data_IF_011072125824
#
_entry.id   IF_011072125824
#
_cell.length_a   1.000
_cell.length_b   1.000
_cell.length_c   1.000
_cell.angle_alpha   90.00
_cell.angle_beta   90.00
_cell.angle_gamma   90.00
#
_symmetry.space_group_name_H-M   'P 1'
#
loop_
_entity.id
_entity.type
_entity.pdbx_description
1 polymer ?
#
# COMPACT_ATOMS: atom_id res chain seq x y z
N UNK A 1 -16.13 7.17 -25.66
CA UNK A 1 -14.92 8.00 -24.78
C UNK A 1 -14.75 6.09 -23.99
N UNK A 2 -13.13 5.98 -23.71
CA UNK A 2 -12.99 5.17 -22.75
C UNK A 2 -13.58 5.18 -21.65
N UNK A 3 -13.87 4.39 -20.61
CA UNK A 3 -14.69 3.87 -19.53
C UNK A 3 -13.87 3.82 -18.43
N UNK A 4 -12.43 4.14 -19.04
CA UNK A 4 -11.18 3.63 -17.79
C UNK A 4 -10.00 4.42 -18.75
N UNK A 5 -9.88 5.64 -17.46
CA UNK A 5 -8.89 6.45 -17.38
C UNK A 5 -8.11 6.36 -15.96
N UNK A 6 -6.51 6.45 -16.71
CA UNK A 6 -5.57 6.23 -15.17
C UNK A 6 -5.90 7.38 -14.66
N UNK A 7 -6.27 7.11 -13.27
CA UNK A 7 -5.77 8.75 -12.63
C UNK A 7 -4.14 9.04 -12.37
N UNK A 8 -3.99 10.00 -13.44
CA UNK A 8 -2.99 10.54 -13.84
C UNK A 8 -2.65 11.60 -12.96
N UNK A 9 -3.48 11.87 -12.02
CA UNK A 9 -3.22 13.43 -10.98
C UNK A 9 -1.97 12.87 -10.19
N UNK A 10 -0.83 12.79 -11.02
CA UNK A 10 0.46 13.26 -10.50
C UNK A 10 0.50 14.66 -9.72
N UNK A 11 -0.04 14.73 -8.54
CA UNK A 11 0.39 15.68 -7.57
C UNK A 11 1.97 15.33 -7.98
N UNK A 12 2.42 16.57 -8.73
CA UNK A 12 4.20 16.77 -8.26
C UNK A 12 4.18 16.37 -6.74
N UNK A 13 5.55 15.46 -6.92
CA UNK A 13 6.11 15.10 -5.43
C UNK A 13 6.42 15.89 -4.45
N UNK A 14 4.52 16.44 -3.78
CA UNK A 14 4.87 17.60 -2.72
C UNK A 14 6.19 17.22 -1.63
N UNK A 15 6.90 17.64 -2.03
CA UNK A 15 8.31 17.21 -0.79
C UNK A 15 7.50 16.98 0.52
N UNK A 16 7.76 16.07 1.36
CA UNK A 16 7.12 15.49 2.34
C UNK A 16 7.59 16.61 3.35
N UNK A 17 8.62 17.28 3.31
CA UNK A 17 8.88 18.13 4.16
C UNK A 17 8.33 19.74 4.13
N UNK A 18 7.24 19.73 2.59
CA UNK A 18 6.44 20.42 2.84
C UNK A 18 5.35 20.31 3.50
N UNK A 19 5.03 19.00 3.44
CA UNK A 19 3.26 18.64 4.27
C UNK A 19 4.04 18.33 5.59
N UNK A 20 5.38 17.81 6.19
CA UNK A 20 5.86 17.95 7.49
C UNK A 20 5.99 19.16 8.41
N UNK A 21 6.06 20.15 7.50
CA UNK A 21 6.27 21.50 7.75
C UNK A 21 4.49 22.00 8.34
N UNK A 22 3.62 21.28 7.74
CA UNK A 22 2.49 21.54 8.71
C UNK A 22 2.08 20.83 9.38
N UNK A 23 2.02 21.53 10.75
CA UNK A 23 1.97 21.09 12.42
C UNK A 23 0.99 20.22 12.48
N UNK A 24 -0.15 20.51 11.46
CA UNK A 24 -1.43 19.45 11.85
C UNK A 24 -1.38 18.13 11.25
N UNK A 25 -0.18 18.15 10.25
CA UNK A 25 0.15 16.36 9.84
C UNK A 25 1.08 15.38 10.51
N UNK A 26 2.21 15.97 11.59
CA UNK A 26 2.95 15.73 12.29
C UNK A 26 2.37 15.96 13.66
N UNK A 27 1.90 15.56 14.13
CA UNK A 27 0.85 15.87 15.92
C UNK A 27 1.24 14.86 16.57
N UNK A 28 1.21 15.18 17.73
CA UNK A 28 1.32 14.26 18.58
C UNK A 28 0.14 13.34 19.69
N UNK A 29 -0.45 12.54 19.07
CA UNK A 29 -1.60 12.24 19.78
C UNK A 29 -1.52 12.38 21.12
N UNK A 30 -2.85 12.88 22.04
CA UNK A 30 -3.22 13.28 22.89
C UNK A 30 -3.95 11.95 23.77
N UNK A 31 -3.75 11.24 24.42
CA UNK A 31 -4.37 10.49 25.44
C UNK A 31 -4.96 10.54 26.72
N UNK A 32 -6.55 10.38 27.31
CA UNK A 32 -6.92 10.78 28.36
C UNK A 32 -7.77 9.54 28.82
N UNK A 33 -7.97 9.50 30.35
CA UNK A 33 -8.92 8.23 30.51
C UNK A 33 -10.20 8.69 29.84
N UNK A 34 -11.09 7.41 29.42
CA UNK A 34 -11.89 6.95 29.20
C UNK A 34 -13.17 7.43 30.46
N UNK A 35 -13.84 8.41 30.27
CA UNK A 35 -14.66 8.75 31.74
C UNK A 35 -15.96 8.46 30.97
N UNK A 36 -16.78 7.80 31.56
CA UNK A 36 -18.39 7.20 31.34
C UNK A 36 -19.33 9.27 31.56
N UNK A 37 -20.82 8.80 31.44
CA UNK A 37 -21.39 9.86 31.54
C UNK A 37 -21.96 10.49 32.52
N UNK A 38 -21.57 9.30 33.78
CA UNK A 38 -21.65 10.34 35.50
C UNK A 38 -20.50 10.73 35.99
N UNK A 39 -19.26 10.66 35.34
CA UNK A 39 -18.01 10.88 35.39
C UNK A 39 -17.01 10.06 36.35
N UNK A 40 -17.87 8.88 36.16
CA UNK A 40 -16.74 7.69 36.70
C UNK A 40 -15.57 7.05 35.84
N UNK A 41 -14.61 7.10 35.91
CA UNK A 41 -13.54 6.20 35.24
C UNK A 41 -12.96 4.83 35.04
N UNK A 42 -13.37 4.47 34.54
CA UNK A 42 -13.28 2.41 34.48
C UNK A 42 -11.66 2.42 34.69
N UNK A 43 -11.21 1.91 36.18
CA UNK A 43 -9.74 1.75 36.52
C UNK A 43 -10.15 0.25 37.58
N UNK A 44 -8.92 -0.08 37.11
CA UNK A 44 -8.74 -1.55 37.88
C UNK A 44 -8.33 -1.48 39.44
N UNK A 45 -8.10 -2.10 40.23
CA UNK A 45 -7.64 -2.30 42.03
C UNK A 45 -6.51 -1.66 42.12
N UNK A 46 -5.25 -0.82 41.44
CA UNK A 46 -4.43 -0.18 41.53
C UNK A 46 -5.18 1.35 41.28
N UNK A 47 -6.35 1.68 40.77
CA UNK A 47 -6.60 2.61 40.45
C UNK A 47 -6.34 3.21 38.62
N UNK A 48 -5.67 2.40 37.93
CA UNK A 48 -5.28 2.87 36.50
C UNK A 48 -6.30 2.76 35.70
N UNK A 49 -6.58 3.84 34.59
CA UNK A 49 -7.68 3.58 33.93
C UNK A 49 -8.01 2.20 33.10
N UNK A 50 -8.97 1.67 32.92
CA UNK A 50 -8.72 0.21 32.14
C UNK A 50 -8.99 0.65 30.39
N UNK A 51 -9.58 1.89 30.41
CA UNK A 51 -10.01 2.20 29.15
C UNK A 51 -9.25 3.57 28.44
N UNK A 52 -8.84 4.32 27.48
CA UNK A 52 -8.59 5.38 27.38
C UNK A 52 -9.54 5.93 25.59
N UNK A 53 -9.69 7.21 25.67
CA UNK A 53 -9.38 7.98 24.07
C UNK A 53 -8.58 8.48 24.26
N UNK A 54 -8.30 8.46 22.79
CA UNK A 54 -7.24 9.08 21.74
C UNK A 54 -7.84 10.27 21.04
N UNK A 55 -7.37 11.51 21.10
CA UNK A 55 -7.23 12.63 20.27
C UNK A 55 -6.12 13.10 19.87
N UNK A 56 -6.51 13.94 18.48
CA UNK A 56 -5.22 15.27 18.14
C UNK A 56 -6.48 17.15 18.93
N UNK A 57 -5.16 17.43 19.00
CA UNK A 57 -5.71 19.41 18.80
C UNK A 57 -4.92 19.55 17.40
N UNK A 58 -5.86 20.39 16.90
CA UNK A 58 -5.78 21.03 15.75
C UNK A 58 -5.31 22.58 15.96
N UNK A 59 -4.24 22.76 15.28
CA UNK A 59 -3.67 24.49 15.47
C UNK A 59 -4.80 25.84 15.79
N UNK A 60 -6.29 25.01 15.76
CA UNK A 60 -7.32 25.84 15.93
C UNK A 60 -7.85 25.62 17.21
N UNK A 61 -7.15 24.93 18.16
CA UNK A 61 -7.84 24.66 19.43
C UNK A 61 -8.96 23.22 19.65
N UNK A 62 -9.33 23.07 18.21
CA UNK A 62 -10.50 22.01 17.87
C UNK A 62 -9.77 20.55 18.28
N UNK A 63 -10.51 19.91 19.70
CA UNK A 63 -10.21 18.51 19.35
C UNK A 63 -10.71 17.74 18.46
N UNK A 64 -10.07 16.52 18.02
CA UNK A 64 -10.41 15.36 17.04
C UNK A 64 -10.10 14.36 17.80
N UNK A 65 -11.51 13.45 17.81
CA UNK A 65 -11.26 12.40 18.50
C UNK A 65 -10.85 10.90 16.86
N UNK A 66 -9.70 10.43 17.78
CA UNK A 66 -9.41 9.62 16.59
C UNK A 66 -9.28 7.66 17.27
N UNK A 67 -9.34 7.88 18.49
CA UNK A 67 -10.16 6.20 18.66
C UNK A 67 -10.60 6.55 20.52
N UNK A 68 -12.03 6.27 20.17
CA UNK A 68 -13.12 6.49 20.92
C UNK A 68 -13.29 5.44 22.91
N UNK A 69 -11.97 4.67 22.30
CA UNK A 69 -11.38 3.29 23.02
C UNK A 69 -10.34 2.61 23.29
N UNK A 70 -9.59 2.62 24.01
CA UNK A 70 -8.21 1.88 23.56
C UNK A 70 -7.99 1.30 25.41
N UNK A 71 -7.16 0.04 25.06
CA UNK A 71 -6.71 -0.64 26.47
C UNK A 71 -5.78 0.62 27.41
N UNK A 72 -5.98 0.61 28.59
CA UNK A 72 -5.51 1.54 29.21
C UNK A 72 -3.97 1.31 29.35
N UNK A 73 -3.27 -0.15 28.57
CA UNK A 73 -1.93 0.09 28.49
C UNK A 73 -1.68 0.26 26.90
N UNK A 74 -2.82 0.40 26.54
CA UNK A 74 -2.27 1.19 24.98
C UNK A 74 -1.21 2.72 24.80
N UNK A 75 -0.15 2.17 23.90
CA UNK A 75 0.47 3.13 23.43
C UNK A 75 0.25 3.90 22.09
N UNK A 76 -0.36 5.25 22.21
CA UNK A 76 -0.59 6.19 21.11
C UNK A 76 1.02 6.46 19.94
N UNK A 77 1.31 5.68 19.19
CA UNK A 77 2.36 5.97 18.57
C UNK A 77 2.45 7.67 17.51
N UNK A 78 3.23 8.63 17.91
CA UNK A 78 3.33 10.06 17.22
C UNK A 78 3.48 9.16 15.61
N UNK A 79 3.14 9.85 15.09
CA UNK A 79 3.29 9.52 13.68
C UNK A 79 4.57 10.80 12.80
N UNK A 80 5.16 11.94 14.19
CA UNK A 80 6.28 12.54 13.64
C UNK A 80 7.54 11.65 14.09
N UNK A 81 7.46 10.68 15.39
CA UNK A 81 8.21 10.43 15.49
C UNK A 81 8.62 8.92 14.47
N UNK A 82 7.34 8.04 14.08
CA UNK A 82 7.60 7.22 12.78
C UNK A 82 8.17 8.17 11.53
N UNK A 83 7.95 9.57 10.88
CA UNK A 83 8.10 9.97 10.07
C UNK A 83 10.11 10.39 10.22
N UNK A 84 10.32 10.74 11.44
CA UNK A 84 11.78 11.10 12.02
C UNK A 84 12.56 9.92 11.73
N UNK A 85 11.92 8.62 11.86
CA UNK A 85 12.75 7.50 12.47
C UNK A 85 13.14 6.63 10.84
N UNK A 86 11.72 7.32 9.55
CA UNK A 86 12.10 7.23 8.24
C UNK A 86 12.98 7.94 7.66
N UNK A 87 12.60 9.33 8.21
CA UNK A 87 14.40 9.93 7.22
C UNK A 87 15.16 10.11 8.25
N UNK A 88 15.90 9.08 9.20
CA UNK A 88 17.25 8.83 9.68
C UNK A 88 17.79 7.81 9.22
N UNK A 89 16.89 6.85 8.44
CA UNK A 89 17.11 5.98 7.81
C UNK A 89 17.35 6.05 6.55
N UNK A 90 16.63 6.95 6.06
CA UNK A 90 16.69 7.43 4.22
C UNK A 90 16.99 9.00 4.27
N UNK A 91 17.41 9.82 4.82
CA UNK A 91 17.46 10.95 4.62
C UNK A 91 16.60 12.05 2.94
N UNK A 92 15.90 12.78 3.15
CA UNK A 92 15.13 13.51 1.96
C UNK A 92 14.72 12.77 1.02
N UNK A 93 14.44 11.19 1.67
CA UNK A 93 14.00 10.44 0.31
C UNK A 93 12.26 10.44 0.74
N UNK A 94 11.59 10.63 1.68
CA UNK A 94 10.53 10.49 1.96
C UNK A 94 9.41 11.60 0.94
N UNK A 95 8.26 10.97 0.89
CA UNK A 95 7.51 11.20 -0.30
C UNK A 95 5.64 10.99 -0.26
N UNK A 96 5.07 11.57 -0.99
CA UNK A 96 3.28 11.17 -0.69
C UNK A 96 3.09 11.06 0.64
N UNK A 97 3.82 11.78 1.47
CA UNK A 97 2.35 12.14 3.08
C UNK A 97 1.54 12.24 2.82
N UNK A 98 0.85 11.25 3.67
CA UNK A 98 -1.24 11.17 3.82
C UNK A 98 -1.53 10.88 4.71
N UNK A 99 -2.24 11.93 5.67
CA UNK A 99 -3.46 11.51 6.64
C UNK A 99 -4.76 11.47 5.97
N UNK A 100 -5.07 10.02 6.82
CA UNK A 100 -6.64 9.96 6.15
C UNK A 100 -7.08 9.49 7.27
N UNK A 101 -8.42 9.51 6.88
CA UNK A 101 -9.66 10.09 8.01
C UNK A 101 -9.25 11.42 8.46
N UNK A 102 -9.81 11.55 9.62
CA UNK A 102 -9.30 12.85 10.52
C UNK A 102 -7.86 12.45 11.05
N UNK A 103 -7.20 11.52 10.58
CA UNK A 103 -5.48 11.66 11.09
C UNK A 103 -5.11 10.50 11.95
N UNK A 104 -6.70 9.47 11.99
CA UNK A 104 -6.26 8.21 12.60
C UNK A 104 -5.44 7.32 12.05
N UNK A 105 -5.19 7.57 10.44
CA UNK A 105 -4.31 6.58 9.73
C UNK A 105 -3.17 7.77 9.18
N UNK A 106 -2.13 6.59 8.93
CA UNK A 106 -1.16 7.90 7.93
C UNK A 106 -0.33 6.74 7.14
N UNK A 107 -0.14 7.16 5.96
CA UNK A 107 0.88 6.84 5.32
C UNK A 107 2.08 7.33 4.89
N UNK A 108 2.74 7.14 4.31
CA UNK A 108 3.76 7.72 3.68
C UNK A 108 5.44 6.65 2.67
N UNK A 109 5.72 7.22 1.65
CA UNK A 109 6.73 6.10 1.22
C UNK A 109 7.84 7.06 1.43
N UNK A 110 8.99 6.31 0.81
CA UNK A 110 10.19 6.36 0.49
C UNK A 110 10.95 6.08 -0.53
N UNK A 111 11.20 6.77 -1.33
CA UNK A 111 12.04 6.13 -2.62
C UNK A 111 13.50 5.57 -2.45
N UNK A 112 14.18 4.75 -2.44
CA UNK A 112 15.45 4.00 -2.37
C UNK A 112 16.06 3.97 -3.71
N UNK A 113 17.74 4.18 -4.02
CA UNK A 113 18.11 4.55 -4.94
C UNK A 113 18.23 3.50 -6.11
N UNK A 114 17.64 2.53 -5.30
CA UNK A 114 17.57 1.06 -6.56
C UNK A 114 16.47 1.08 -7.49
N UNK A 115 17.14 0.96 -8.47
CA UNK A 115 16.38 0.83 -9.97
C UNK A 115 16.69 -0.55 -10.73
N UNK A 116 15.66 -0.80 -11.07
CA UNK A 116 15.42 -2.25 -12.32
C UNK A 116 15.08 -1.69 -13.87
N UNK A 117 16.41 -2.08 -14.48
CA UNK A 117 15.60 -1.79 -15.86
C UNK A 117 15.46 -3.04 -16.65
N UNK A 118 14.34 -3.51 -17.32
CA UNK A 118 13.67 -4.05 -17.96
C UNK A 118 13.87 -3.97 -19.53
N UNK A 119 14.30 -3.06 -19.69
CA UNK A 119 14.82 -2.58 -21.14
C UNK A 119 13.84 -2.42 -21.81
N UNK A 120 13.69 -1.29 -22.74
CA UNK A 120 13.17 -0.29 -23.83
C UNK A 120 12.71 0.94 -23.02
N UNK A 121 13.12 1.57 -21.98
CA UNK A 121 13.20 2.49 -21.29
C UNK A 121 11.65 1.98 -19.99
N UNK A 122 11.44 1.26 -20.14
CA UNK A 122 10.75 0.62 -18.68
C UNK A 122 11.73 0.16 -17.54
N UNK A 123 11.68 1.20 -16.65
CA UNK A 123 12.19 1.49 -15.68
C UNK A 123 11.51 1.22 -14.00
N UNK A 124 11.99 0.48 -13.28
CA UNK A 124 11.17 0.02 -12.05
C UNK A 124 12.33 0.90 -10.67
N UNK A 125 11.17 1.16 -9.94
CA UNK A 125 12.11 2.05 -8.66
C UNK A 125 12.03 1.19 -7.74
N UNK A 126 12.78 1.05 -6.28
CA UNK A 126 12.50 0.49 -5.38
C UNK A 126 12.00 1.70 -4.53
N UNK A 127 10.33 1.16 -3.39
CA UNK A 127 10.06 2.27 -2.90
C UNK A 127 9.45 1.15 -1.31
N UNK A 128 9.50 1.84 -0.30
CA UNK A 128 9.15 1.70 1.10
C UNK A 128 7.85 2.46 1.54
N UNK A 129 6.95 2.05 1.93
CA UNK A 129 5.63 2.24 2.41
C UNK A 129 5.54 2.31 3.95
N UNK A 130 5.30 3.54 4.44
CA UNK A 130 5.25 3.21 5.99
C UNK A 130 3.58 3.54 6.01
N UNK A 131 3.40 2.83 7.39
CA UNK A 131 2.10 2.45 7.57
C UNK A 131 1.50 3.12 9.11
N UNK A 132 1.18 3.75 9.48
CA UNK A 132 0.39 3.42 10.82
C UNK A 132 -1.13 4.40 11.16
N UNK A 133 -1.52 3.46 12.55
CA UNK A 133 -2.84 4.03 12.61
C UNK A 133 -3.16 3.95 13.95
N UNK A 134 -3.74 5.33 14.66
CA UNK A 134 -4.51 5.33 16.06
C UNK A 134 -5.82 4.92 16.39
N UNK A 135 -6.67 4.63 15.12
CA UNK A 135 -7.53 4.03 15.59
C UNK A 135 -7.33 2.25 15.57
N UNK A 136 -6.23 1.71 15.63
CA UNK A 136 -6.03 0.48 15.60
C UNK A 136 -6.32 -0.63 14.40
N UNK A 137 -6.76 0.21 13.33
CA UNK A 137 -7.03 -0.75 11.85
C UNK A 137 -5.81 -1.06 11.07
N UNK A 138 -5.00 -0.73 11.53
CA UNK A 138 -3.43 -0.58 10.68
C UNK A 138 -2.27 -0.92 11.85
N UNK A 139 -1.64 -1.81 11.47
CA UNK A 139 -0.18 -2.26 12.01
C UNK A 139 0.69 -0.89 11.43
N UNK A 140 1.37 -1.05 12.34
CA UNK A 140 2.19 0.08 12.02
C UNK A 140 3.32 -0.58 11.32
N UNK A 141 3.84 -0.36 9.70
CA UNK A 141 4.60 -1.42 9.42
C UNK A 141 5.65 -0.98 8.04
N UNK A 142 6.24 -1.49 7.54
CA UNK A 142 7.12 -1.21 6.52
C UNK A 142 6.75 -1.95 5.52
N UNK A 143 6.52 -1.25 3.80
CA UNK A 143 5.99 -2.42 2.96
C UNK A 143 7.05 -2.09 1.70
N UNK A 144 8.13 -3.06 1.01
CA UNK A 144 8.49 -3.19 0.07
C UNK A 144 7.66 -3.05 -1.54
N UNK A 145 7.75 -2.09 -2.22
CA UNK A 145 6.83 -2.12 -3.21
C UNK A 145 7.77 -1.56 -4.36
N UNK A 146 7.53 -1.79 -5.46
CA UNK A 146 7.71 -1.64 -6.73
C UNK A 146 6.99 -0.31 -7.38
N UNK A 147 7.45 0.54 -7.69
CA UNK A 147 6.96 2.13 -8.52
C UNK A 147 7.74 1.65 -10.22
N UNK A 148 6.62 1.56 -10.92
CA UNK A 148 6.56 1.51 -11.82
C UNK A 148 6.44 3.25 -12.80
N UNK A 149 7.11 3.93 -12.55
CA UNK A 149 7.00 5.82 -13.54
C UNK A 149 5.93 5.52 -14.43
N UNK A 150 6.27 4.76 -15.38
CA UNK A 150 5.19 4.41 -17.04
C UNK A 150 4.20 4.42 -16.46
N UNK A 151 3.41 3.93 -15.86
CA UNK A 151 1.95 3.62 -15.37
C UNK A 151 1.44 3.74 -14.07
N UNK A 152 2.45 4.86 -12.99
CA UNK A 152 2.01 5.11 -11.97
C UNK A 152 1.58 3.96 -11.33
N UNK A 153 1.55 2.61 -11.62
CA UNK A 153 1.63 1.41 -10.66
C UNK A 153 1.92 1.25 -9.36
N UNK A 154 1.71 0.87 -8.11
CA UNK A 154 2.30 0.53 -7.03
C UNK A 154 2.37 -1.01 -7.19
N UNK A 155 3.38 -1.80 -7.37
CA UNK A 155 3.42 -3.23 -7.26
C UNK A 155 4.05 -3.58 -6.42
N UNK A 156 3.17 -4.59 -5.44
CA UNK A 156 3.89 -4.80 -4.12
C UNK A 156 4.70 -5.93 -4.25
N UNK A 157 6.44 -5.71 -4.33
CA UNK A 157 7.00 -6.80 -4.01
C UNK A 157 7.23 -7.82 -2.85
N UNK A 158 6.11 -7.78 -1.42
CA UNK A 158 6.13 -8.47 -0.83
C UNK A 158 6.47 -7.96 0.41
N UNK A 159 5.94 -8.31 1.69
CA UNK A 159 5.98 -7.64 2.56
C UNK A 159 7.29 -7.65 3.87
N UNK A 160 7.80 -6.42 3.69
CA UNK A 160 9.10 -6.24 4.82
C UNK A 160 8.02 -6.30 5.52
N UNK A 161 7.30 -6.86 6.23
CA UNK A 161 6.30 -5.99 7.87
C UNK A 161 7.59 -6.42 8.87
N UNK A 162 7.99 -5.42 9.40
CA UNK A 162 8.37 -5.58 10.61
C UNK A 162 6.88 -5.09 11.30
N UNK A 163 6.32 -6.40 11.74
CA UNK A 163 5.30 -6.00 12.71
C UNK A 163 5.63 -5.92 13.85
N UNK A 164 5.42 -4.73 14.52
CA UNK A 164 5.84 -4.47 15.84
C UNK A 164 4.16 -4.45 16.65
N UNK A 165 4.53 -5.45 17.34
CA UNK A 165 3.56 -5.76 18.59
C UNK A 165 3.28 -4.23 19.48
N UNK A 166 2.68 -3.59 19.56
CA UNK A 166 2.92 -2.63 20.11
C UNK A 166 3.22 -2.31 22.23
N UNK A 167 4.38 -2.32 22.33
CA UNK A 167 5.19 -2.53 23.34
C UNK A 167 5.70 -1.60 23.53
N UNK A 168 6.02 -1.40 25.15
CA UNK A 168 6.29 -0.24 26.16
C UNK A 168 7.53 0.67 25.18
N UNK A 169 8.65 -0.35 24.16
CA UNK A 169 9.67 0.23 23.87
C UNK A 169 9.68 0.25 22.39
N UNK A 170 8.76 0.93 21.70
CA UNK A 170 8.74 0.90 20.29
C UNK A 170 9.71 1.88 19.94
N UNK A 171 10.53 2.74 19.94
CA UNK A 171 11.83 3.53 19.74
C UNK A 171 12.73 2.29 19.56
N UNK A 172 13.28 1.10 20.39
CA UNK A 172 14.10 0.59 20.29
C UNK A 172 14.17 -0.40 19.09
N UNK A 173 13.22 -0.85 18.48
CA UNK A 173 12.35 -1.87 17.10
C UNK A 173 12.47 -1.29 16.34
N UNK A 174 12.73 0.30 16.10
CA UNK A 174 11.61 0.53 14.66
C UNK A 174 12.51 0.15 13.76
N UNK A 175 13.69 0.12 13.90
CA UNK A 175 14.82 -0.25 12.19
C UNK A 175 15.68 -0.37 12.46
N UNK A 176 16.84 -1.67 12.48
CA UNK A 176 17.97 -1.83 12.09
C UNK A 176 18.15 -1.72 10.66
N UNK A 177 18.97 -0.72 10.11
CA UNK A 177 18.86 -0.08 9.07
C UNK A 177 19.20 -0.89 8.29
N UNK A 178 20.02 -1.89 8.27
CA UNK A 178 21.06 -2.80 7.71
C UNK A 178 19.89 -4.09 7.22
N UNK A 179 19.08 -4.01 7.71
CA UNK A 179 18.13 -5.19 7.69
C UNK A 179 16.96 -4.70 6.94
N UNK A 180 16.66 -3.49 7.31
CA UNK A 180 15.66 -3.20 6.27
C UNK A 180 15.99 -3.18 4.47
N UNK A 181 17.45 -2.56 4.26
CA UNK A 181 17.84 -2.74 3.41
C UNK A 181 18.47 -4.17 2.55
N UNK A 182 18.84 -4.93 3.00
CA UNK A 182 19.16 -6.34 2.88
C UNK A 182 17.98 -6.58 2.22
N UNK A 183 16.84 -7.03 3.04
CA UNK A 183 15.26 -7.34 3.26
C UNK A 183 14.95 -6.67 1.29
N UNK A 184 14.95 -5.50 1.84
CA UNK A 184 14.17 -4.84 0.79
C UNK A 184 15.18 -4.92 -1.06
N UNK A 185 16.50 -4.55 -0.61
CA UNK A 185 16.76 -5.02 -2.49
C UNK A 185 17.18 -6.41 -2.71
N UNK A 186 17.04 -7.71 -1.76
CA UNK A 186 16.62 -9.30 -1.84
C UNK A 186 15.53 -9.25 -2.65
N UNK A 187 14.40 -8.67 -1.59
CA UNK A 187 12.87 -9.03 -2.76
C UNK A 187 12.74 -7.89 -3.94
N UNK A 188 13.32 -7.32 -3.75
CA UNK A 188 13.69 -6.17 -5.29
C UNK A 188 14.16 -7.02 -6.56
N UNK A 189 15.34 -7.17 -6.22
CA UNK A 189 15.85 -7.96 -7.33
C UNK A 189 15.49 -9.23 -8.04
N UNK A 190 14.45 -9.95 -6.85
CA UNK A 190 14.08 -11.36 -7.35
C UNK A 190 12.29 -10.92 -7.96
N UNK A 191 12.06 -9.42 -8.01
CA UNK A 191 10.59 -8.97 -8.29
C UNK A 191 11.19 -8.64 -9.86
N UNK A 192 12.73 -7.88 -10.03
CA UNK A 192 13.03 -7.55 -11.39
C UNK A 192 13.68 -8.80 -12.09
N UNK A 193 14.08 -10.00 -11.78
CA UNK A 193 14.16 -11.12 -12.39
C UNK A 193 12.88 -11.99 -12.42
N UNK A 194 12.32 -11.46 -11.76
CA UNK A 194 10.85 -12.27 -12.19
C UNK A 194 10.01 -11.70 -13.09
N UNK A 195 9.82 -10.17 -13.68
CA UNK A 195 9.44 -9.21 -14.12
C UNK A 195 10.51 -9.28 -15.87
N UNK A 196 11.60 -9.82 -15.63
CA UNK A 196 12.35 -9.81 -16.89
C UNK A 196 11.77 -11.71 -17.36
N UNK A 197 11.78 -12.18 -16.61
CA UNK A 197 11.04 -13.86 -17.11
C UNK A 197 9.81 -13.09 -17.76
N UNK A 198 9.02 -12.72 -16.96
CA UNK A 198 7.38 -12.28 -17.67
C UNK A 198 7.71 -11.48 -19.03
N UNK A 199 8.41 -10.50 -19.22
CA UNK A 199 8.82 -9.88 -20.31
C UNK A 199 9.56 -10.51 -21.38
N UNK A 200 10.24 -11.65 -21.15
CA UNK A 200 10.50 -12.53 -22.39
C UNK A 200 9.92 -13.39 -23.21
N UNK A 201 8.27 -13.41 -22.45
CA UNK A 201 7.02 -14.09 -22.87
C UNK A 201 6.44 -13.79 -23.34
N UNK A 202 6.47 -14.16 -25.11
CA UNK A 202 5.77 -13.70 -26.05
C UNK A 202 4.25 -14.73 -25.55
N UNK A 203 2.84 -13.51 -25.84
CA UNK A 203 1.62 -13.74 -25.98
C UNK A 203 1.24 -13.42 -27.11
N UNK A 204 0.73 -14.98 -27.43
CA UNK A 204 -0.23 -14.61 -29.15
C UNK A 204 -1.79 -14.27 -28.44
N UNK A 205 -2.70 -14.22 -29.44
CA UNK A 205 -4.32 -13.72 -29.07
C UNK A 205 -4.80 -15.28 -28.41
N UNK A 206 -4.65 -16.26 -28.37
CA UNK A 206 -4.95 -17.27 -27.60
C UNK A 206 -4.42 -17.63 -26.24
N UNK A 207 -3.15 -17.53 -26.37
CA UNK A 207 -2.12 -17.47 -25.09
C UNK A 207 -2.76 -16.62 -24.49
N UNK A 208 -2.70 -15.33 -24.73
CA UNK A 208 -3.41 -14.09 -24.02
C UNK A 208 -4.65 -15.06 -23.34
N UNK A 209 -5.80 -14.96 -24.24
CA UNK A 209 -7.13 -15.27 -23.51
C UNK A 209 -6.86 -16.26 -22.59
N UNK A 210 -6.21 -17.38 -22.89
CA UNK A 210 -6.02 -18.69 -21.71
C UNK A 210 -5.36 -17.99 -20.61
N UNK A 211 -4.15 -16.91 -20.25
CA UNK A 211 -3.36 -16.46 -18.90
C UNK A 211 -4.28 -15.43 -18.26
N UNK A 212 -5.14 -15.20 -19.16
CA UNK A 212 -6.14 -13.90 -18.75
C UNK A 212 -7.52 -14.84 -17.77
N UNK A 213 -8.14 -15.85 -18.58
CA UNK A 213 -8.97 -15.91 -17.86
C UNK A 213 -8.61 -17.41 -16.73
N UNK A 214 -7.35 -18.08 -16.80
CA UNK A 214 -6.84 -18.37 -15.23
C UNK A 214 -6.78 -17.63 -14.11
N UNK A 215 -6.23 -16.32 -14.19
CA UNK A 215 -6.58 -15.42 -13.61
C UNK A 215 -7.77 -14.66 -12.77
N UNK A 216 -8.64 -14.68 -13.83
CA UNK A 216 -9.84 -14.30 -13.38
C UNK A 216 -10.83 -15.51 -12.83
N UNK A 217 -11.35 -14.68 -11.50
CA UNK A 217 -12.08 -16.03 -10.89
C UNK A 217 -13.78 -16.18 -11.81
N UNK A 218 -13.47 -17.75 -11.72
CA UNK A 218 -14.17 -18.73 -12.91
C UNK A 218 -15.82 -18.19 -11.71
N UNK A 219 -16.39 -17.83 -12.46
CA UNK A 219 -18.40 -17.78 -12.25
C UNK A 219 -18.63 -19.16 -12.06
N UNK A 220 -19.50 -19.22 -11.12
CA UNK A 220 -20.31 -20.54 -11.06
C UNK A 220 -20.97 -20.43 -11.99
N UNK A 221 -21.47 -21.86 -11.99
CA UNK A 221 -22.41 -21.85 -13.29
C UNK A 221 -23.57 -21.49 -13.50
N UNK A 222 -24.62 -21.22 -12.23
CA UNK A 222 -25.39 -20.63 -12.18
C UNK A 222 -25.53 -19.34 -11.77
N UNK A 223 -24.31 -18.28 -11.70
CA UNK A 223 -24.57 -17.10 -12.00
C UNK A 223 -24.88 -16.26 -12.94
N UNK A 224 -25.87 -15.34 -12.29
CA UNK A 224 -26.47 -14.60 -13.04
C UNK A 224 -26.69 -13.55 -12.88
N UNK A 225 -27.07 -12.03 -14.20
CA UNK A 225 -27.95 -11.35 -13.96
C UNK A 225 -26.15 -10.21 -13.86
N UNK A 226 -26.52 -9.65 -11.94
CA UNK A 226 -25.12 -8.67 -11.80
C UNK A 226 -23.86 -8.99 -11.82
N UNK A 227 -23.49 -10.69 -11.24
CA UNK A 227 -22.27 -11.07 -11.07
C UNK A 227 -21.52 -11.45 -12.63
N UNK A 228 -22.10 -12.22 -13.66
CA UNK A 228 -21.89 -11.86 -15.19
C UNK A 228 -21.68 -10.74 -15.38
N UNK A 229 -22.62 -9.62 -15.48
CA UNK A 229 -21.96 -8.38 -15.81
C UNK A 229 -20.93 -7.90 -15.33
N UNK A 230 -20.44 -8.12 -13.68
CA UNK A 230 -19.41 -7.38 -13.02
C UNK A 230 -18.28 -8.40 -13.72
N UNK A 231 -17.93 -9.74 -14.04
CA UNK A 231 -17.02 -10.53 -14.89
C UNK A 231 -16.88 -9.74 -16.22
N UNK A 232 -17.56 -9.37 -16.94
CA UNK A 232 -17.81 -8.74 -18.33
C UNK A 232 -17.06 -7.51 -18.23
N UNK A 233 -17.33 -6.88 -17.32
CA UNK A 233 -16.69 -5.38 -16.71
C UNK A 233 -15.31 -5.24 -16.45
N UNK A 234 -14.65 -6.47 -16.27
CA UNK A 234 -13.47 -6.50 -15.23
C UNK A 234 -12.68 -7.52 -16.51
N UNK A 235 -12.95 -8.52 -17.20
CA UNK A 235 -12.57 -8.66 -18.80
C UNK A 235 -12.30 -7.30 -19.20
N UNK A 236 -13.25 -6.62 -20.19
CA UNK A 236 -13.03 -5.41 -20.95
C UNK A 236 -12.30 -4.51 -20.32
N UNK A 237 -12.01 -4.30 -18.72
CA UNK A 237 -11.00 -3.28 -18.02
C UNK A 237 -9.83 -3.87 -18.16
N UNK A 238 -9.65 -5.00 -17.94
CA UNK A 238 -8.40 -5.73 -18.37
C UNK A 238 -7.64 -5.60 -20.04
N UNK A 239 -8.71 -5.91 -20.37
CA UNK A 239 -8.60 -6.19 -22.36
C UNK A 239 -8.03 -4.52 -22.78
N UNK A 240 -8.55 -3.33 -21.97
CA UNK A 240 -8.40 -2.20 -22.37
C UNK A 240 -6.74 -1.93 -21.56
N UNK A 241 -6.16 -2.35 -20.51
CA UNK A 241 -5.61 -1.99 -19.54
C UNK A 241 -3.98 -2.68 -20.65
N UNK A 242 -4.58 -3.92 -21.20
CA UNK A 242 -3.20 -5.11 -21.38
C UNK A 242 -3.30 -4.20 -22.82
N UNK A 243 -4.24 -3.65 -23.80
CA UNK A 243 -3.85 -3.04 -24.98
C UNK A 243 -2.71 -2.02 -24.39
N UNK A 244 -3.49 -0.95 -23.81
CA UNK A 244 -2.14 0.33 -23.43
C UNK A 244 -0.74 -0.47 -22.89
N UNK A 245 -0.23 -1.39 -22.66
CA UNK A 245 0.55 -1.90 -21.90
C UNK A 245 1.28 -2.60 -23.01
N UNK A 246 0.36 -3.14 -23.97
CA UNK A 246 1.40 -3.57 -25.33
C UNK A 246 1.97 -2.43 -25.99
N UNK A 247 1.08 -1.63 -26.10
CA UNK A 247 1.51 0.03 -27.04
C UNK A 247 2.72 0.04 -26.03
N UNK A 248 3.12 -0.57 -25.10
CA UNK A 248 4.86 0.16 -24.43
C UNK A 248 5.91 -0.62 -24.36
N UNK A 249 5.27 -1.87 -24.27
CA UNK A 249 6.05 -3.33 -23.73
C UNK A 249 5.95 -4.48 -24.63
N UNK A 250 5.02 -4.60 -25.52
CA UNK A 250 5.15 -5.06 -26.58
C UNK A 250 4.25 -6.26 -25.90
N UNK A 251 3.82 -7.06 -27.23
CA UNK A 251 2.80 -8.81 -26.79
C UNK A 251 3.22 -9.73 -25.77
N UNK A 252 3.33 -8.88 -24.05
CA UNK A 252 4.30 -10.27 -23.86
C UNK A 252 3.07 -10.50 -22.13
N UNK A 253 3.56 -11.53 -21.48
CA UNK A 253 2.85 -11.87 -20.05
C UNK A 253 3.25 -10.74 -19.10
N UNK A 254 4.40 -9.77 -19.07
CA UNK A 254 4.64 -8.43 -18.04
C UNK A 254 3.90 -7.44 -18.43
N UNK A 255 3.27 -7.36 -19.30
CA UNK A 255 2.13 -6.58 -20.40
C UNK A 255 0.65 -7.19 -19.54
N UNK A 256 0.29 -8.14 -20.14
CA UNK A 256 -0.56 -8.58 -18.93
C UNK A 256 -0.70 -8.65 -17.49
N UNK A 257 0.73 -8.71 -16.85
CA UNK A 257 0.55 -8.72 -15.53
C UNK A 257 0.71 -7.27 -15.14
N UNK A 258 0.80 -6.06 -15.66
CA UNK A 258 0.24 -4.92 -15.41
C UNK A 258 -0.58 -4.14 -15.63
N UNK A 259 -1.83 -4.76 -16.84
CA UNK A 259 -2.67 -4.35 -16.92
C UNK A 259 -3.65 -5.15 -15.47
N UNK A 260 -3.12 -6.14 -15.24
CA UNK A 260 -3.91 -6.73 -14.18
C UNK A 260 -3.82 -6.12 -12.63
N UNK A 261 -2.42 -5.25 -12.36
CA UNK A 261 -2.49 -4.07 -11.72
C UNK A 261 -2.56 -2.93 -11.98
N UNK A 262 -3.04 -2.83 -12.92
CA UNK A 262 -3.70 -0.97 -13.31
C UNK A 262 -4.94 -1.49 -13.14
N UNK A 263 -5.55 -2.34 -13.28
CA UNK A 263 -7.58 -2.79 -13.58
C UNK A 263 -7.77 -2.48 -11.90
N UNK A 264 -6.40 -3.40 -10.73
CA UNK A 264 -6.59 -3.49 -9.61
C UNK A 264 -6.47 -2.09 -8.83
N UNK A 265 -5.37 -1.13 -9.41
CA UNK A 265 -5.49 -0.16 -8.70
C UNK A 265 -5.79 1.50 -9.27
N UNK A 266 -6.37 0.86 -10.26
CA UNK A 266 -7.01 2.59 -11.19
C UNK A 266 -8.56 2.17 -11.00
N UNK A 267 -9.24 0.60 -11.09
CA UNK A 267 -10.08 0.70 -11.29
C UNK A 267 -11.46 -0.30 -10.49
N UNK A 268 -10.82 -1.52 -9.83
CA UNK A 268 -11.54 -1.92 -8.44
C UNK A 268 -11.59 -0.91 -7.28
N UNK A 269 -10.31 0.21 -7.01
CA UNK A 269 -10.21 0.59 -5.75
C UNK A 269 -11.13 2.08 -6.15
N UNK A 270 -11.74 2.55 -7.20
CA UNK A 270 -12.36 3.71 -7.37
C UNK A 270 -12.59 4.87 -7.21
N UNK A 271 -12.36 4.88 -5.42
CA UNK A 271 -12.61 5.64 -4.97
C UNK A 271 -11.90 6.46 -3.62
N UNK A 272 -10.90 5.65 -3.16
CA UNK A 272 -10.07 6.23 -1.54
C UNK A 272 -8.69 5.74 -1.81
N UNK A 273 -8.25 6.78 -1.59
CA UNK A 273 -6.41 6.92 -1.23
C UNK A 273 -6.36 5.60 -0.20
N UNK A 274 -7.22 5.15 0.33
CA UNK A 274 -7.47 3.95 1.65
C UNK A 274 -7.36 2.72 0.92
N UNK A 275 -8.17 2.36 -0.29
CA UNK A 275 -7.96 1.36 -0.44
C UNK A 275 -6.79 1.26 -1.73
N UNK A 276 -6.29 1.72 -2.43
CA UNK A 276 -5.20 1.64 -2.77
C UNK A 276 -4.02 0.95 -2.01
N UNK A 277 -3.97 1.62 -0.73
CA UNK A 277 -2.85 1.69 0.69
C UNK A 277 -3.35 0.12 0.32
N UNK A 278 -4.72 -0.22 0.74
CA UNK A 278 -4.75 -1.72 1.29
C UNK A 278 -4.38 -2.54 0.24
N UNK A 279 -4.73 -2.31 -0.86
CA UNK A 279 -4.09 -3.11 -2.30
C UNK A 279 -2.52 -3.10 -2.00
N UNK A 280 -1.79 -2.20 -1.71
CA UNK A 280 -0.82 -2.41 -0.95
C UNK A 280 -0.29 -3.61 0.12
N UNK A 281 -0.86 -3.17 0.60
CA UNK A 281 -0.70 -4.19 2.18
C UNK A 281 -1.54 -5.80 2.00
N UNK A 282 -1.98 -5.95 1.28
CA UNK A 282 -2.39 -7.73 0.51
C UNK A 282 -1.16 -8.36 0.18
N UNK A 283 0.05 -8.72 0.12
CA UNK A 283 0.58 -9.07 -0.71
C UNK A 283 0.03 -10.20 -0.89
N UNK A 284 -0.04 -11.13 -0.44
CA UNK A 284 -0.70 -12.69 -0.28
C UNK A 284 -1.65 -12.94 -1.46
N UNK A 285 -2.51 -11.98 -1.53
CA UNK A 285 -3.32 -11.86 -3.30
C UNK A 285 -2.70 -11.80 -4.20
N UNK A 286 -1.53 -11.17 -4.50
CA UNK A 286 -0.65 -10.48 -5.64
C UNK A 286 0.59 -11.87 -5.82
N UNK A 287 0.59 -12.07 -4.59
CA UNK A 287 2.19 -12.63 -4.77
C UNK A 287 1.00 -14.41 -5.33
N UNK A 288 0.23 -14.50 -5.32
CA UNK A 288 -1.10 -15.48 -6.14
C UNK A 288 -0.85 -15.15 -7.34
N UNK A 289 -0.88 -14.04 -7.66
CA UNK A 289 -0.99 -13.65 -8.80
C UNK A 289 0.42 -13.88 -10.11
N UNK A 290 1.23 -13.38 -8.77
CA UNK A 290 2.50 -13.32 -9.70
C UNK A 290 3.07 -15.25 -9.73
N UNK A 291 2.96 -16.14 -8.72
CA UNK A 291 3.18 -17.44 -9.18
C UNK A 291 1.99 -18.47 -10.05
N UNK A 292 0.56 -17.79 -10.08
CA UNK A 292 0.02 -18.24 -11.55
C UNK A 292 0.76 -17.78 -12.87
N UNK A 293 1.45 -16.95 -13.03
CA UNK A 293 1.71 -15.99 -13.90
C UNK A 293 2.98 -16.98 -14.53
N UNK A 294 4.05 -16.94 -13.33
CA UNK A 294 4.93 -18.28 -13.44
C UNK A 294 5.33 -19.54 -13.68
N UNK A 295 3.77 -19.74 -13.55
CA UNK A 295 3.91 -21.52 -13.33
C UNK A 295 3.01 -21.55 -14.82
N UNK A 296 2.14 -21.02 -15.45
CA UNK A 296 1.93 -20.93 -16.96
C UNK A 296 3.14 -20.68 -17.82
N UNK A 297 3.93 -19.78 -17.16
CA UNK A 297 5.53 -19.38 -18.16
C UNK A 297 5.91 -20.66 -17.52
N UNK A 298 6.25 -21.37 -16.69
CA UNK A 298 6.95 -22.66 -17.06
C UNK A 298 6.59 -24.05 -17.37
N UNK A 299 5.24 -23.83 -17.58
CA UNK A 299 4.31 -24.50 -18.49
C UNK A 299 4.01 -24.26 -19.78
N UNK A 300 4.50 -23.33 -20.39
CA UNK A 300 4.60 -22.64 -22.16
C UNK A 300 5.62 -23.01 -22.41
#
# INVERSE_FOLDING_TARGET
MPMYTRNDSRSEPTSVIDCALDRDALFTPQVAPLTLPDGTVPSDEKGKALFRTIYREKSDGTQVLLNPAVGGNYHADSYKVLYETADALFPNSCTDFKLIGNGEKVMFNQTLEQEGDLGDGDFIHNHLMYTGSLNSTWATAIYGFAFRPMCSNQIPQGVIQLSQKRTKNHDALLFEKATVLAKSAEVFDRFISDAKLLKAISLNRVSYIRMRDLILPTLDEDAHGRAVKFADKRVEAIDYFYQEEVDRVGENAWALFNAFQSYEFHTATKAKAEKQIEVVREPAKRQALTNAFKEYALAS
#
